data_IF_620415461606
#
_entry.id   IF_620415461606
#
_cell.length_a   1.000
_cell.length_b   1.000
_cell.length_c   1.000
_cell.angle_alpha   90.00
_cell.angle_beta   90.00
_cell.angle_gamma   90.00
#
_symmetry.space_group_name_H-M   'P 1'
#
loop_
_entity.id
_entity.type
_entity.pdbx_description
1 polymer ?
#
# COMPACT_ATOMS: atom_id res chain seq x y z
N UNK A 1 11.85 12.11 8.80
CA UNK A 1 11.24 12.95 7.87
C UNK A 1 9.91 12.59 8.37
N UNK A 2 9.44 13.99 9.00
CA UNK A 2 8.24 13.94 8.83
C UNK A 2 7.43 14.74 8.00
N UNK A 3 6.25 14.84 7.94
CA UNK A 3 5.34 15.24 6.84
C UNK A 3 3.99 15.63 7.83
N UNK A 4 3.71 17.17 7.57
CA UNK A 4 2.53 17.61 8.68
C UNK A 4 1.24 17.91 7.63
N UNK A 5 0.59 17.50 8.43
CA UNK A 5 -1.19 17.41 7.35
C UNK A 5 -1.96 18.51 8.82
N UNK A 6 -3.31 19.13 8.52
CA UNK A 6 -3.99 19.40 9.32
C UNK A 6 -5.24 19.15 8.58
N UNK A 7 -5.99 18.38 9.39
CA UNK A 7 -7.26 17.65 9.94
C UNK A 7 -8.20 19.01 10.52
N UNK A 8 -9.32 19.01 10.30
CA UNK A 8 -9.83 20.27 10.81
C UNK A 8 -10.04 21.19 12.11
N UNK A 9 -9.46 22.13 12.17
CA UNK A 9 -9.26 23.17 13.38
C UNK A 9 -8.53 21.92 14.18
N UNK A 10 -7.76 22.53 14.96
CA UNK A 10 -6.74 21.75 16.24
C UNK A 10 -5.84 20.59 16.32
N UNK A 11 -6.06 19.68 15.37
CA UNK A 11 -4.83 18.50 15.48
C UNK A 11 -3.91 18.64 13.89
N UNK A 12 -3.05 19.16 14.21
CA UNK A 12 -1.57 18.40 13.12
C UNK A 12 -1.23 17.34 13.51
N UNK A 13 -1.58 16.39 12.43
CA UNK A 13 -1.32 14.90 12.08
C UNK A 13 -0.05 14.83 11.41
N UNK A 14 1.32 14.34 11.97
CA UNK A 14 2.05 14.22 11.42
C UNK A 14 2.16 12.95 11.03
N UNK A 15 2.38 12.89 9.88
CA UNK A 15 2.81 11.56 8.96
C UNK A 15 4.30 11.09 8.80
N UNK A 16 4.96 9.89 9.67
CA UNK A 16 5.91 9.49 9.48
C UNK A 16 6.50 8.96 8.18
N UNK A 17 7.22 9.67 7.20
CA UNK A 17 7.93 9.04 5.93
C UNK A 17 8.95 7.91 6.32
N UNK A 18 9.79 8.22 7.50
CA UNK A 18 11.33 7.37 7.78
C UNK A 18 11.47 7.43 8.80
N UNK A 19 11.61 6.31 9.92
CA UNK A 19 11.90 6.28 11.42
C UNK A 19 13.56 5.89 11.01
N UNK A 20 14.09 6.79 11.55
CA UNK A 20 15.87 6.13 11.71
C UNK A 20 16.29 7.69 12.88
N UNK A 21 17.24 8.41 12.60
CA UNK A 21 17.96 9.66 13.39
C UNK A 21 16.98 10.06 14.49
N UNK A 22 17.60 10.02 15.73
CA UNK A 22 16.13 10.83 16.91
C UNK A 22 14.91 10.05 17.45
N UNK A 23 14.84 8.41 17.00
CA UNK A 23 14.05 7.80 17.14
C UNK A 23 14.09 6.36 17.72
N UNK A 24 15.71 5.82 16.60
CA UNK A 24 15.90 4.79 16.90
C UNK A 24 17.47 4.81 18.10
N UNK A 25 17.52 3.91 19.14
CA UNK A 25 16.71 2.78 19.55
C UNK A 25 15.79 2.41 20.12
N UNK A 26 14.57 3.55 20.03
CA UNK A 26 13.22 3.69 21.04
C UNK A 26 12.53 2.51 20.39
N UNK A 27 12.10 1.72 21.26
CA UNK A 27 11.41 0.91 21.65
C UNK A 27 9.62 0.99 20.89
N UNK A 28 9.25 0.00 20.52
CA UNK A 28 7.52 0.46 20.08
C UNK A 28 6.82 -0.61 21.29
N UNK A 29 5.49 -0.63 21.65
CA UNK A 29 4.83 -1.11 22.11
C UNK A 29 4.20 -2.62 21.30
N UNK A 30 3.51 -4.04 21.80
CA UNK A 30 3.32 -4.32 21.29
C UNK A 30 1.51 -4.50 22.33
N UNK A 31 0.44 -4.48 21.96
CA UNK A 31 -0.56 -5.34 22.16
C UNK A 31 -0.59 -6.56 23.08
N UNK A 32 0.16 -7.41 22.57
CA UNK A 32 0.43 -8.59 23.24
C UNK A 32 1.95 -8.85 23.39
N UNK A 33 1.81 -9.41 24.71
CA UNK A 33 3.46 -10.02 25.11
C UNK A 33 3.76 -11.51 24.11
N UNK A 34 5.40 -11.68 23.89
CA UNK A 34 5.58 -12.82 23.61
C UNK A 34 6.36 -13.30 24.43
N UNK A 35 6.08 -14.65 25.08
CA UNK A 35 7.48 -15.31 25.66
C UNK A 35 8.94 -15.27 25.14
N UNK A 36 8.88 -15.21 24.18
CA UNK A 36 10.01 -16.25 23.17
C UNK A 36 10.14 -14.98 22.41
N UNK A 37 11.76 -14.14 21.93
CA UNK A 37 11.76 -13.58 21.03
C UNK A 37 12.22 -13.96 19.58
N UNK A 38 11.35 -13.30 19.11
CA UNK A 38 11.82 -13.04 17.57
C UNK A 38 12.61 -11.91 17.04
N UNK A 39 12.23 -12.18 15.24
CA UNK A 39 12.90 -11.29 14.24
C UNK A 39 11.85 -11.02 13.32
N UNK A 40 11.52 -10.20 13.03
CA UNK A 40 10.92 -9.43 11.64
C UNK A 40 11.81 -9.05 10.43
N UNK A 41 11.83 -9.50 9.33
CA UNK A 41 12.74 -9.35 8.72
C UNK A 41 12.16 -7.95 7.38
N UNK A 42 11.07 -7.94 7.66
CA UNK A 42 9.99 -6.35 6.63
C UNK A 42 9.91 -7.20 5.53
N UNK A 43 9.53 -6.00 4.43
CA UNK A 43 8.99 -5.91 3.15
C UNK A 43 10.58 -5.99 2.09
N UNK A 44 10.54 -6.18 1.19
CA UNK A 44 11.89 -5.61 -0.02
C UNK A 44 12.30 -4.51 -0.17
N UNK A 45 11.54 -3.57 -0.11
CA UNK A 45 11.59 -2.09 -0.71
C UNK A 45 11.32 -1.19 0.97
N UNK A 46 11.83 0.03 1.18
CA UNK A 46 12.01 0.56 2.01
C UNK A 46 12.28 0.06 3.31
N UNK A 47 13.32 -1.16 3.41
CA UNK A 47 13.35 -1.84 4.59
C UNK A 47 13.72 -1.53 5.71
N UNK A 48 13.23 -2.35 6.71
CA UNK A 48 13.48 -2.25 7.96
C UNK A 48 13.21 -3.94 8.76
N UNK A 49 14.03 -3.80 9.94
CA UNK A 49 14.18 -5.03 10.83
C UNK A 49 13.76 -4.58 11.73
N UNK A 50 12.85 -6.08 12.85
CA UNK A 50 12.40 -5.83 13.96
C UNK A 50 12.94 -6.52 14.84
N UNK A 51 13.22 -6.54 15.78
CA UNK A 51 14.05 -7.34 17.26
C UNK A 51 12.25 -7.19 18.36
N UNK A 52 11.83 -8.36 18.37
CA UNK A 52 10.56 -8.58 19.50
C UNK A 52 10.85 -9.13 20.71
N UNK A 53 10.94 -8.75 21.97
CA UNK A 53 11.23 -9.12 23.30
C UNK A 53 10.15 -8.69 24.11
N UNK A 54 9.00 -9.69 24.74
CA UNK A 54 8.35 -9.45 25.57
C UNK A 54 6.99 -8.83 24.81
N UNK A 55 6.59 -7.94 25.18
CA UNK A 55 5.42 -6.31 24.51
C UNK A 55 6.16 -5.67 23.68
N UNK A 56 7.63 -5.23 23.20
CA UNK A 56 8.14 -4.30 22.82
C UNK A 56 9.52 -4.91 21.32
N UNK A 57 9.15 -3.61 20.52
CA UNK A 57 9.69 -4.01 19.56
C UNK A 57 10.66 -2.83 19.48
N UNK A 58 11.93 -3.29 18.95
CA UNK A 58 13.29 -3.12 18.61
C UNK A 58 13.21 -2.88 17.08
N UNK A 59 12.65 -1.80 16.53
CA UNK A 59 12.84 -1.37 14.84
C UNK A 59 13.86 -0.84 14.86
N UNK A 60 14.55 -1.33 13.38
CA UNK A 60 15.91 -0.78 12.69
C UNK A 60 15.43 0.70 12.73
N UNK A 61 16.44 1.27 12.15
CA UNK A 61 16.67 2.27 11.00
C UNK A 61 16.02 1.73 9.33
N UNK A 62 15.85 2.73 8.98
CA UNK A 62 15.50 2.41 7.29
C UNK A 62 16.68 2.24 6.90
N UNK A 63 17.06 0.80 5.78
CA UNK A 63 17.67 -0.24 5.28
C UNK A 63 18.18 0.25 4.08
N UNK A 64 16.64 0.48 3.15
CA UNK A 64 16.73 0.90 1.93
C UNK A 64 16.10 -0.35 1.13
N UNK A 65 16.15 -0.20 -0.30
CA UNK A 65 16.12 -1.26 -1.39
C UNK A 65 16.88 -2.49 -1.29
N UNK A 66 16.53 -3.72 -1.15
CA UNK A 66 17.00 -4.66 -0.77
C UNK A 66 17.26 -5.28 -2.20
N UNK A 67 17.11 -4.88 -3.50
CA UNK A 67 17.48 -5.50 -4.82
C UNK A 67 19.00 -5.03 -4.81
N UNK A 68 19.26 -4.14 -4.39
CA UNK A 68 20.56 -3.59 -4.30
C UNK A 68 21.44 -4.18 -3.20
N UNK A 69 22.78 -4.54 -4.19
CA UNK A 69 23.84 -5.68 -3.45
C UNK A 69 24.01 -4.67 -2.38
N UNK A 70 24.79 -3.63 -1.99
CA UNK A 70 25.19 -3.12 -1.05
C UNK A 70 24.23 -2.97 0.42
N UNK A 71 22.79 -2.70 0.01
CA UNK A 71 21.80 -2.57 0.97
C UNK A 71 21.61 -3.90 1.55
N UNK A 72 21.86 -4.85 0.71
CA UNK A 72 21.33 -6.72 1.14
C UNK A 72 22.51 -6.76 1.72
N UNK A 73 23.68 -6.49 1.69
CA UNK A 73 24.82 -6.86 2.43
C UNK A 73 24.62 -5.99 4.02
N UNK A 74 24.00 -4.78 4.09
CA UNK A 74 23.75 -4.02 5.44
C UNK A 74 22.86 -4.38 5.89
N UNK A 75 21.51 -4.58 5.44
CA UNK A 75 20.62 -5.57 6.02
C UNK A 75 20.98 -7.09 6.85
N UNK A 76 21.79 -7.68 6.16
CA UNK A 76 22.28 -9.00 6.88
C UNK A 76 23.13 -8.15 8.05
N UNK A 77 24.51 -7.46 7.93
CA UNK A 77 25.13 -6.42 8.97
C UNK A 77 23.76 -6.69 9.90
N UNK A 78 23.02 -5.16 9.56
CA UNK A 78 22.13 -4.67 11.00
C UNK A 78 21.32 -5.67 12.07
N UNK A 79 21.07 -7.33 11.16
CA UNK A 79 20.64 -8.04 11.52
C UNK A 79 21.60 -8.58 12.58
N UNK A 80 22.47 -9.21 12.31
CA UNK A 80 23.48 -9.09 13.14
C UNK A 80 23.94 -8.29 14.54
N UNK A 81 23.80 -6.88 14.64
CA UNK A 81 24.15 -6.36 15.06
C UNK A 81 23.34 -5.90 16.21
N UNK A 82 22.05 -6.00 15.57
CA UNK A 82 20.90 -5.45 16.71
C UNK A 82 20.78 -7.25 17.38
N UNK A 83 20.75 -8.08 16.93
CA UNK A 83 20.76 -9.37 17.90
C UNK A 83 22.01 -9.20 19.04
N UNK A 84 22.90 -8.85 18.40
CA UNK A 84 24.36 -8.70 19.41
C UNK A 84 24.36 -7.83 20.64
N UNK A 85 23.51 -6.44 20.01
CA UNK A 85 23.93 -5.51 20.81
C UNK A 85 22.81 -5.49 22.00
N UNK A 86 21.22 -6.21 21.79
CA UNK A 86 19.71 -6.43 22.67
C UNK A 86 20.42 -7.85 23.30
N UNK A 87 21.57 -8.45 23.42
CA UNK A 87 21.29 -10.03 23.23
C UNK A 87 20.25 -10.61 23.08
N UNK A 88 19.73 -10.66 22.37
CA UNK A 88 18.13 -11.14 21.61
C UNK A 88 18.81 -12.69 20.52
N UNK A 89 18.40 -13.77 21.47
CA UNK A 89 18.38 -14.92 20.10
C UNK A 89 17.04 -15.13 19.66
N UNK A 90 16.94 -14.98 18.11
CA UNK A 90 15.67 -15.26 17.71
C UNK A 90 15.25 -16.75 17.64
N UNK A 91 13.92 -17.21 18.74
CA UNK A 91 13.50 -18.48 18.45
C UNK A 91 12.47 -18.55 17.33
N UNK A 92 11.93 -17.26 16.75
CA UNK A 92 10.53 -17.33 15.58
C UNK A 92 11.30 -16.26 14.54
N UNK A 93 11.14 -16.48 13.29
CA UNK A 93 11.51 -15.58 12.30
C UNK A 93 9.67 -14.98 11.65
N UNK A 94 9.40 -13.83 11.28
CA UNK A 94 8.41 -13.54 10.24
C UNK A 94 9.19 -13.08 9.17
N UNK A 95 8.25 -13.30 8.14
CA UNK A 95 9.14 -12.75 7.16
C UNK A 95 7.48 -12.19 5.90
N UNK A 96 7.76 -11.50 5.25
CA UNK A 96 6.78 -11.41 3.90
C UNK A 96 6.35 -12.56 3.30
N UNK A 97 4.65 -12.80 2.93
CA UNK A 97 4.42 -13.71 2.39
C UNK A 97 4.90 -14.39 0.85
N UNK A 98 5.37 -12.63 0.25
CA UNK A 98 6.20 -12.89 -1.01
C UNK A 98 7.13 -14.13 -0.95
N UNK A 99 7.20 -15.05 -2.06
CA UNK A 99 8.18 -16.03 -1.83
C UNK A 99 9.49 -15.36 -2.16
N UNK A 100 9.64 -14.61 -3.61
CA UNK A 100 10.81 -14.45 -4.01
C UNK A 100 11.62 -12.86 -3.51
N UNK A 101 11.02 -12.34 -2.84
CA UNK A 101 11.70 -11.27 -1.84
C UNK A 101 13.19 -11.77 -0.97
N UNK A 102 14.01 -10.82 -1.59
CA UNK A 102 15.44 -10.71 -0.66
C UNK A 102 14.95 -11.16 1.34
N UNK A 103 14.58 -10.49 1.63
CA UNK A 103 14.36 -10.30 2.95
C UNK A 103 13.40 -11.70 3.11
N UNK A 104 12.27 -12.29 2.40
CA UNK A 104 11.95 -13.32 2.59
C UNK A 104 12.55 -14.97 2.59
N UNK A 105 13.70 -14.67 1.59
CA UNK A 105 14.82 -15.65 0.93
C UNK A 105 15.57 -15.67 2.45
N UNK A 106 15.88 -14.86 2.83
CA UNK A 106 17.10 -14.85 3.97
C UNK A 106 16.50 -15.18 5.24
N UNK A 107 15.27 -15.17 5.35
CA UNK A 107 14.49 -15.60 6.72
C UNK A 107 14.34 -17.11 6.57
N UNK A 108 13.96 -17.48 5.39
CA UNK A 108 14.14 -18.53 5.38
C UNK A 108 15.51 -19.21 5.28
N UNK A 109 16.79 -18.95 5.22
CA UNK A 109 18.39 -19.70 4.92
C UNK A 109 18.10 -19.81 6.79
N UNK A 110 18.34 -18.17 6.93
CA UNK A 110 17.82 -18.29 8.52
C UNK A 110 17.47 -18.95 9.59
N UNK A 111 16.55 -19.02 9.02
CA UNK A 111 15.45 -20.02 9.75
C UNK A 111 15.78 -21.87 9.98
N UNK A 112 16.09 -22.14 8.70
CA UNK A 112 16.89 -23.38 8.48
C UNK A 112 18.24 -23.74 9.52
N UNK A 113 18.65 -22.26 9.25
CA UNK A 113 20.63 -22.40 10.16
C UNK A 113 19.87 -22.26 11.74
N UNK A 114 19.29 -21.98 12.25
CA UNK A 114 18.90 -21.33 13.87
C UNK A 114 17.70 -22.62 14.07
N UNK A 115 17.60 -23.36 13.45
CA UNK A 115 16.45 -24.19 13.99
C UNK A 115 15.33 -23.64 14.42
N UNK A 116 14.62 -22.57 13.98
CA UNK A 116 13.56 -22.20 14.20
C UNK A 116 12.47 -21.71 13.46
N UNK A 117 10.89 -21.76 14.30
CA UNK A 117 10.01 -21.32 13.31
C UNK A 117 9.72 -20.29 12.30
N UNK A 118 9.46 -20.42 11.17
CA UNK A 118 9.14 -19.60 10.16
C UNK A 118 7.99 -18.87 9.93
N UNK A 119 7.41 -17.86 9.96
CA UNK A 119 6.25 -17.42 9.86
C UNK A 119 6.16 -16.20 8.73
N UNK A 120 5.32 -16.59 7.65
CA UNK A 120 4.77 -16.01 6.79
C UNK A 120 3.34 -14.99 6.74
N UNK A 121 3.96 -13.91 6.96
CA UNK A 121 2.75 -12.98 6.98
C UNK A 121 2.40 -12.07 5.77
N UNK A 122 0.98 -11.96 5.37
CA UNK A 122 0.29 -11.62 3.99
C UNK A 122 0.58 -9.74 4.77
N UNK A 123 1.20 -9.37 3.29
CA UNK A 123 1.68 -7.67 3.47
C UNK A 123 0.92 -6.44 3.77
N UNK A 124 -0.82 -7.00 3.43
CA UNK A 124 -1.54 -6.02 3.44
C UNK A 124 -2.05 -6.49 5.20
N UNK A 125 -2.69 -7.47 5.62
CA UNK A 125 -2.34 -7.66 7.12
C UNK A 125 -1.02 -7.49 7.71
N UNK A 126 -0.16 -7.36 7.17
CA UNK A 126 1.05 -6.57 8.63
C UNK A 126 0.98 -4.74 8.13
N UNK A 127 0.89 -4.43 7.32
CA UNK A 127 -0.05 -3.03 6.81
C UNK A 127 -0.62 -2.62 8.20
N UNK A 128 -1.81 -3.53 8.26
CA UNK A 128 -3.19 -3.18 9.04
C UNK A 128 -2.77 -3.46 10.62
N UNK A 129 -1.88 -4.24 10.64
CA UNK A 129 -1.66 -4.54 12.70
C UNK A 129 -0.45 -3.75 13.12
N UNK A 130 0.14 -3.06 12.21
CA UNK A 130 1.28 -2.17 11.87
C UNK A 130 0.15 -0.80 12.87
N UNK A 131 -0.48 -0.20 11.98
CA UNK A 131 -1.29 1.01 12.41
C UNK A 131 -1.99 0.45 13.68
N UNK A 132 -3.05 -0.54 13.96
CA UNK A 132 -3.89 -0.93 14.95
C UNK A 132 -3.32 -1.40 16.20
N UNK A 133 -1.99 -2.03 15.81
CA UNK A 133 -0.88 -2.38 17.04
C UNK A 133 -0.16 -1.26 17.65
N UNK A 134 -0.19 0.38 16.92
CA UNK A 134 0.64 1.24 17.63
C UNK A 134 -0.73 1.91 18.35
N UNK A 135 -1.68 2.08 17.91
CA UNK A 135 -3.21 2.40 18.57
C UNK A 135 -3.22 1.68 19.50
N UNK A 136 -2.89 0.94 20.03
CA UNK A 136 -3.77 -0.51 20.82
C UNK A 136 -5.04 -1.20 20.85
N UNK A 137 -5.33 -1.15 19.38
CA UNK A 137 -6.52 -1.95 19.11
C UNK A 137 -6.23 -3.44 18.89
N UNK A 138 -7.11 -3.95 19.86
CA UNK A 138 -7.04 -5.42 19.56
C UNK A 138 -8.47 -6.15 19.04
N UNK A 139 -9.20 -5.06 19.15
CA UNK A 139 -10.83 -5.57 18.69
C UNK A 139 -11.05 -5.97 16.71
N UNK A 140 -11.50 -6.62 16.24
CA UNK A 140 -11.82 -6.45 15.09
C UNK A 140 -12.08 -5.17 14.17
N UNK A 141 -11.20 -4.77 13.60
CA UNK A 141 -11.50 -3.67 13.08
C UNK A 141 -11.45 -3.47 11.13
N UNK A 142 -11.87 -2.45 10.65
CA UNK A 142 -11.61 -2.67 9.09
C UNK A 142 -10.30 -1.93 8.86
N UNK A 143 -9.87 -1.98 7.76
CA UNK A 143 -8.36 -1.18 7.39
C UNK A 143 -8.84 -1.09 6.13
N UNK A 144 -8.73 0.05 5.29
CA UNK A 144 -8.16 0.29 3.99
C UNK A 144 -6.52 0.62 3.81
N UNK A 145 -6.08 -0.58 2.73
CA UNK A 145 -4.60 -0.64 2.39
C UNK A 145 -4.68 -0.28 1.37
N UNK A 146 -3.60 0.26 1.10
CA UNK A 146 -4.01 1.10 -0.92
C UNK A 146 -1.74 1.36 -0.76
N UNK A 147 -1.84 0.63 -1.36
CA UNK A 147 -0.37 0.32 -1.59
C UNK A 147 0.11 0.28 -3.31
N UNK A 148 1.40 0.38 -3.77
CA UNK A 148 1.94 0.18 -4.94
C UNK A 148 1.67 -1.44 -4.92
N UNK A 149 2.33 -2.39 -4.35
CA UNK A 149 1.81 -3.97 -4.83
C UNK A 149 2.21 -4.61 -3.53
N UNK A 150 1.88 -5.79 -3.60
CA UNK A 150 1.80 -6.73 -2.26
C UNK A 150 0.91 -8.05 -2.79
N UNK A 151 1.67 -9.00 -2.13
CA UNK A 151 1.10 -10.58 -2.87
C UNK A 151 -0.24 -10.54 -2.05
N UNK A 152 -0.90 -11.19 -2.86
CA UNK A 152 -2.60 -11.34 -2.24
C UNK A 152 -2.51 -13.16 -1.83
N UNK A 153 -3.23 -13.29 -1.35
CA UNK A 153 -3.59 -15.20 -1.43
C UNK A 153 -3.68 -15.85 -2.81
N UNK A 154 -4.63 -15.34 -3.52
CA UNK A 154 -5.28 -15.87 -4.68
C UNK A 154 -3.80 -15.23 -6.08
N UNK A 155 -2.30 -15.04 -5.69
CA UNK A 155 -1.13 -14.76 -6.07
C UNK A 155 -1.59 -13.59 -7.16
N UNK A 156 -2.87 -12.92 -7.25
CA UNK A 156 -3.02 -11.64 -7.49
C UNK A 156 -1.84 -10.19 -6.89
N UNK A 157 -1.52 -9.23 -7.26
CA UNK A 157 -1.02 -8.27 -7.21
C UNK A 157 -2.24 -6.98 -6.57
N UNK A 158 -2.06 -7.42 -5.05
CA UNK A 158 -3.02 -6.91 -4.27
C UNK A 158 -2.37 -5.04 -3.96
N UNK A 159 -2.81 -4.01 -3.67
CA UNK A 159 -2.80 -2.55 -3.37
C UNK A 159 -3.91 -1.63 -3.02
N UNK A 160 -5.33 -1.89 -2.97
CA UNK A 160 -6.47 -0.95 -2.92
C UNK A 160 -7.37 -1.99 -2.47
N UNK A 161 -7.11 -2.59 -0.86
CA UNK A 161 -7.81 -3.50 0.08
C UNK A 161 -8.44 -2.91 0.88
N UNK A 162 -9.53 -3.16 1.22
CA UNK A 162 -10.69 -3.14 2.32
C UNK A 162 -10.22 -4.42 3.29
N UNK A 163 -10.16 -4.67 4.18
CA UNK A 163 -9.97 -5.44 5.18
C UNK A 163 -10.33 -5.66 6.39
N UNK A 164 -10.79 -6.40 6.89
CA UNK A 164 -11.25 -6.93 8.29
C UNK A 164 -9.79 -7.72 9.16
N UNK A 165 -9.30 -7.03 9.99
CA UNK A 165 -8.32 -7.66 10.81
C UNK A 165 -8.76 -7.52 12.31
N UNK A 166 -8.50 -8.35 12.66
CA UNK A 166 -8.00 -8.46 14.27
C UNK A 166 -6.55 -8.81 13.98
N UNK A 167 -5.40 -8.62 14.81
CA UNK A 167 -4.05 -8.44 14.98
C UNK A 167 -3.70 -9.77 14.80
N UNK A 168 -4.29 -10.63 14.55
CA UNK A 168 -3.89 -12.30 14.58
C UNK A 168 -3.87 -12.68 12.77
N UNK A 169 -5.24 -12.23 12.67
CA UNK A 169 -6.04 -12.86 11.07
C UNK A 169 -6.98 -11.95 10.62
N UNK A 170 -7.17 -11.85 9.33
CA UNK A 170 -7.86 -10.72 8.49
C UNK A 170 -8.44 -11.64 7.32
N UNK A 171 -9.53 -10.92 7.13
CA UNK A 171 -10.58 -11.43 5.94
C UNK A 171 -10.61 -10.43 4.76
N UNK A 172 -10.71 -10.05 3.50
CA UNK A 172 -10.65 -9.08 2.42
C UNK A 172 -11.94 -9.04 2.22
N UNK A 173 -12.60 -7.51 2.53
CA UNK A 173 -13.36 -7.51 2.69
C UNK A 173 -14.16 -6.99 0.98
N UNK A 174 -13.09 -6.25 0.25
CA UNK A 174 -13.38 -5.59 -0.88
C UNK A 174 -12.28 -5.25 -1.32
N UNK A 175 -12.18 -4.61 -2.61
CA UNK A 175 -10.91 -4.01 -3.12
C UNK A 175 -11.47 -3.31 -4.39
N UNK A 176 -10.29 -2.80 -5.28
CA UNK A 176 -10.27 -1.94 -6.18
C UNK A 176 -10.50 -2.87 -7.16
N UNK A 177 -11.63 -2.37 -8.60
CA UNK A 177 -11.67 -3.03 -9.80
C UNK A 177 -10.35 -3.66 -10.32
N UNK A 178 -9.73 -5.20 -10.33
CA UNK A 178 -8.15 -5.36 -10.96
C UNK A 178 -8.12 -4.67 -11.89
N UNK A 179 -6.69 -3.86 -12.45
CA UNK A 179 -6.15 -3.73 -13.56
C UNK A 179 -5.49 -5.31 -14.04
N UNK A 180 -5.67 -5.57 -15.65
CA UNK A 180 -4.96 -6.43 -16.00
C UNK A 180 -3.29 -5.97 -16.56
N UNK A 181 -2.33 -5.59 -15.57
CA UNK A 181 -1.16 -5.05 -16.15
C UNK A 181 -0.26 -6.15 -16.90
N UNK A 182 -0.07 -5.46 -18.17
CA UNK A 182 0.67 -6.10 -18.76
C UNK A 182 2.71 -5.43 -19.11
N UNK A 183 2.98 -6.84 -18.64
CA UNK A 183 4.48 -6.43 -18.25
C UNK A 183 4.98 -6.47 -16.93
N UNK A 184 4.13 -7.17 -16.04
CA UNK A 184 5.03 -7.34 -14.39
C UNK A 184 5.70 -6.16 -13.91
N UNK A 185 6.41 -5.82 -13.20
CA UNK A 185 7.27 -4.91 -12.51
C UNK A 185 7.45 -3.95 -13.50
N UNK A 186 7.48 -3.89 -14.67
CA UNK A 186 7.35 -2.73 -15.90
C UNK A 186 6.63 -1.92 -15.75
N UNK A 187 5.04 -2.20 -15.53
CA UNK A 187 3.93 -1.46 -15.26
C UNK A 187 4.33 -0.20 -14.26
N UNK A 188 5.19 -0.58 -12.96
CA UNK A 188 5.35 0.52 -11.68
C UNK A 188 6.78 1.55 -12.88
N UNK A 189 7.42 0.77 -13.71
CA UNK A 189 8.10 1.77 -14.38
C UNK A 189 7.65 2.40 -15.48
N UNK A 190 7.01 1.95 -16.08
CA UNK A 190 5.87 2.37 -17.53
C UNK A 190 5.13 2.81 -17.23
N UNK A 191 4.46 4.04 -16.86
CA UNK A 191 3.18 4.01 -16.09
C UNK A 191 1.81 4.02 -17.17
N UNK A 192 2.39 4.48 -18.33
CA UNK A 192 1.52 4.34 -19.37
C UNK A 192 1.42 2.67 -19.89
N UNK A 193 1.57 1.83 -19.07
CA UNK A 193 1.17 0.14 -19.25
C UNK A 193 -0.02 -0.08 -18.41
N UNK A 194 0.16 0.92 -17.02
CA UNK A 194 -1.29 1.49 -16.44
C UNK A 194 -2.02 1.87 -16.78
N UNK A 195 -1.63 3.24 -17.16
CA UNK A 195 -2.88 3.72 -18.31
C UNK A 195 -3.54 2.72 -19.68
N UNK A 196 -3.08 2.17 -20.22
CA UNK A 196 -4.15 1.44 -21.49
C UNK A 196 -4.43 -0.03 -20.39
N UNK A 197 -4.20 -0.59 -19.23
CA UNK A 197 -4.71 -1.32 -18.94
C UNK A 197 -5.80 -0.73 -18.03
N UNK A 198 -6.49 0.11 -17.87
CA UNK A 198 -7.19 1.26 -17.66
C UNK A 198 -8.19 1.38 -18.82
N UNK A 199 -7.99 1.82 -19.18
CA UNK A 199 -8.46 2.07 -21.04
C UNK A 199 -8.95 0.87 -21.39
N UNK A 200 -8.33 -0.04 -21.51
CA UNK A 200 -9.16 -1.51 -21.99
C UNK A 200 -10.10 -1.71 -21.13
N UNK A 201 -10.76 -1.10 -20.00
CA UNK A 201 -11.87 -1.80 -19.86
C UNK A 201 -13.14 -0.96 -19.73
N UNK A 202 -13.14 0.30 -20.57
CA UNK A 202 -13.93 1.13 -21.54
C UNK A 202 -14.66 -0.28 -22.29
N UNK A 203 -15.70 0.72 -22.47
CA UNK A 203 -16.42 -1.18 -23.36
C UNK A 203 -16.43 -0.25 -25.23
N UNK A 204 -15.95 -1.20 -25.46
CA UNK A 204 -16.08 -1.10 -27.24
C UNK A 204 -14.75 -0.25 -27.62
N UNK A 205 -13.71 0.12 -26.75
CA UNK A 205 -12.49 0.61 -26.88
C UNK A 205 -11.67 -0.29 -28.17
N UNK A 206 -11.28 -0.09 -29.31
CA UNK A 206 -10.33 -0.75 -30.12
C UNK A 206 -8.64 -0.54 -29.35
N UNK A 207 -8.20 -1.12 -28.45
CA UNK A 207 -7.24 -0.78 -28.09
C UNK A 207 -5.92 -0.37 -28.88
N UNK A 208 -5.71 -1.03 -30.12
CA UNK A 208 -4.14 -0.99 -31.22
C UNK A 208 -4.55 0.60 -31.92
N UNK A 209 -6.05 0.57 -31.92
CA UNK A 209 -6.58 1.92 -32.76
C UNK A 209 -6.77 2.81 -32.24
N UNK A 210 -7.43 3.27 -30.99
CA UNK A 210 -7.96 4.42 -30.78
C UNK A 210 -7.03 5.40 -30.24
N UNK A 211 -7.08 6.51 -30.85
CA UNK A 211 -6.72 8.20 -30.69
C UNK A 211 -5.71 8.21 -29.46
N UNK A 212 -6.44 7.72 -27.85
CA UNK A 212 -5.94 7.91 -26.59
C UNK A 212 -4.86 7.05 -26.91
N UNK A 213 -5.02 5.64 -27.21
CA UNK A 213 -3.65 4.59 -27.03
C UNK A 213 -2.38 5.10 -28.17
N UNK A 214 -2.67 5.45 -29.40
CA UNK A 214 -1.79 6.23 -30.34
C UNK A 214 -0.92 7.46 -29.61
N UNK A 215 -1.57 8.19 -28.46
CA UNK A 215 -0.99 9.37 -27.65
C UNK A 215 -0.19 8.88 -27.05
N UNK A 216 -0.58 7.78 -26.01
CA UNK A 216 -0.41 7.28 -24.75
C UNK A 216 1.58 6.50 -25.26
N UNK A 217 1.02 5.86 -26.57
CA UNK A 217 1.98 5.25 -26.82
C UNK A 217 2.25 5.16 -28.80
N UNK A 218 2.65 6.54 -29.05
CA UNK A 218 3.15 6.91 -30.85
C UNK A 218 4.01 5.73 -31.31
N UNK A 219 4.99 5.08 -30.63
CA UNK A 219 5.53 4.12 -31.66
C UNK A 219 4.45 2.73 -31.86
N UNK A 220 4.32 2.92 -33.12
CA UNK A 220 3.35 1.38 -33.35
C UNK A 220 3.57 -0.35 -33.11
N UNK A 221 5.09 -0.44 -33.05
CA UNK A 221 4.88 -1.30 -32.66
C UNK A 221 5.03 -1.75 -31.33
N UNK A 222 5.28 -0.88 -30.82
CA UNK A 222 5.19 -0.99 -28.89
C UNK A 222 3.31 -1.37 -28.68
N UNK A 223 3.01 -0.14 -29.27
CA UNK A 223 1.54 -0.08 -29.36
C UNK A 223 0.89 -1.62 -29.60
N UNK A 224 1.29 -1.90 -30.65
CA UNK A 224 0.52 -3.30 -31.43
C UNK A 224 0.93 -4.33 -30.24
N UNK A 225 2.28 -4.69 -29.90
CA UNK A 225 2.38 -5.52 -28.62
C UNK A 225 1.88 -5.60 -27.55
N UNK A 226 1.78 -4.09 -26.57
CA UNK A 226 1.02 -3.78 -25.28
C UNK A 226 -0.29 -4.49 -25.74
N UNK A 227 -0.92 -4.13 -26.82
CA UNK A 227 -2.58 -4.30 -27.30
C UNK A 227 -2.56 -5.73 -27.61
N UNK A 228 -1.57 -6.68 -27.84
CA UNK A 228 -1.60 -8.06 -28.04
C UNK A 228 -1.16 -8.71 -26.80
N UNK A 229 -0.61 -8.13 -26.08
CA UNK A 229 -0.61 -9.08 -24.48
C UNK A 229 -1.83 -8.84 -23.68
N UNK A 230 -2.40 -7.94 -23.55
CA UNK A 230 -3.55 -7.38 -22.85
C UNK A 230 -4.53 -8.37 -24.04
N UNK A 231 -5.05 -8.23 -25.19
CA UNK A 231 -5.81 -8.74 -25.80
C UNK A 231 -6.14 -10.43 -25.64
N UNK A 232 -4.30 -11.29 -25.71
CA UNK A 232 -4.00 -12.57 -25.48
C UNK A 232 -3.79 -13.26 -24.05
N UNK A 233 -3.96 -12.14 -23.29
CA UNK A 233 -3.67 -12.30 -21.91
C UNK A 233 -2.13 -12.91 -21.81
N UNK A 234 -0.96 -12.46 -22.38
CA UNK A 234 -0.02 -13.02 -22.15
C UNK A 234 0.60 -11.95 -21.70
N UNK A 235 1.96 -12.70 -20.78
CA UNK A 235 2.18 -11.62 -19.27
C UNK A 235 1.82 -10.43 -19.09
N UNK A 236 0.59 -10.79 -18.45
CA UNK A 236 -0.41 -10.08 -18.09
C UNK A 236 -0.93 -10.57 -16.66
N UNK A 237 -1.12 -9.54 -15.33
CA UNK A 237 -1.02 -9.80 -14.07
C UNK A 237 -2.54 -9.33 -13.50
N UNK A 238 -2.75 -9.54 -12.75
CA UNK A 238 -4.59 -8.86 -12.15
C UNK A 238 -3.88 -7.89 -10.84
N UNK A 239 -3.63 -6.77 -10.90
CA UNK A 239 -3.73 -5.68 -9.64
C UNK A 239 -4.92 -4.71 -9.28
N UNK A 240 -5.00 -4.97 -8.46
CA UNK A 240 -6.28 -4.09 -7.61
C UNK A 240 -5.42 -2.95 -6.81
N UNK A 241 -4.22 -2.53 -7.01
CA UNK A 241 -3.19 -1.98 -6.61
C UNK A 241 -3.93 -0.51 -7.10
N UNK A 242 -3.89 0.84 -6.12
CA UNK A 242 -4.58 1.96 -5.94
C UNK A 242 -2.97 3.13 -6.55
N UNK A 243 -2.08 2.11 -6.17
CA UNK A 243 -0.44 2.93 -6.66
C UNK A 243 -1.12 2.90 -8.43
N UNK A 244 -1.42 1.71 -9.16
CA UNK A 244 -1.09 1.55 -10.75
C UNK A 244 -2.49 2.32 -10.78
N UNK A 245 -2.89 2.49 -9.83
CA UNK A 245 -4.59 3.56 -10.80
C UNK A 245 -3.78 4.99 -10.88
N UNK A 246 -2.98 5.39 -9.84
CA UNK A 246 -1.79 6.82 -9.60
C UNK A 246 -1.49 6.59 -10.95
N UNK A 247 -0.29 5.94 -11.20
CA UNK A 247 0.38 5.65 -12.23
C UNK A 247 -0.44 6.23 -13.33
N UNK A 248 -1.86 5.31 -13.96
CA UNK A 248 -2.39 5.22 -14.84
C UNK A 248 -2.80 6.56 -15.45
N UNK A 249 -3.35 7.17 -14.06
CA UNK A 249 -4.17 8.71 -13.97
C UNK A 249 -2.86 9.66 -14.59
N UNK A 250 -1.81 9.69 -13.82
CA UNK A 250 -0.83 10.52 -14.21
C UNK A 250 -0.74 10.39 -15.54
N UNK A 251 -0.29 9.13 -16.25
CA UNK A 251 -0.16 8.98 -17.86
C UNK A 251 -1.50 9.54 -18.70
N UNK A 252 -2.69 9.30 -18.69
CA UNK A 252 -3.52 9.81 -18.94
C UNK A 252 -3.67 11.15 -19.13
N UNK A 253 -3.48 11.85 -18.04
CA UNK A 253 -3.50 13.04 -18.06
C UNK A 253 -2.00 14.23 -18.21
N UNK A 254 -0.78 13.08 -18.80
CA UNK A 254 0.06 13.42 -19.55
C UNK A 254 1.38 14.08 -18.25
N UNK A 255 1.16 13.86 -17.31
CA UNK A 255 1.97 14.12 -15.62
C UNK A 255 3.52 13.20 -15.95
N UNK A 256 3.32 12.21 -16.01
CA UNK A 256 4.58 10.91 -15.80
C UNK A 256 4.14 10.33 -16.60
N UNK A 257 4.69 10.00 -17.83
CA UNK A 257 4.67 8.61 -18.44
C UNK A 257 6.34 7.74 -17.71
N UNK A 258 7.28 7.41 -16.86
CA UNK A 258 7.99 6.94 -16.63
C UNK A 258 8.14 7.69 -15.61
N UNK A 259 8.67 6.67 -14.53
CA UNK A 259 8.79 6.70 -13.09
C UNK A 259 10.23 6.74 -13.15
N UNK A 260 10.84 6.98 -12.80
CA UNK A 260 12.52 7.48 -12.13
C UNK A 260 12.58 6.86 -11.14
N UNK A 261 11.51 6.93 -9.89
CA UNK A 261 11.89 6.88 -8.72
C UNK A 261 10.59 6.50 -7.93
N UNK A 262 10.23 5.55 -7.26
CA UNK A 262 9.31 5.45 -6.85
C UNK A 262 8.40 6.23 -6.21
N UNK A 263 7.21 5.61 -6.38
CA UNK A 263 5.71 7.00 -6.39
C UNK A 263 6.01 8.20 -7.22
N UNK A 264 7.01 8.26 -8.06
CA UNK A 264 7.25 9.81 -8.92
C UNK A 264 5.89 10.45 -9.41
N UNK A 265 5.14 9.23 -10.23
CA UNK A 265 3.70 9.81 -10.70
C UNK A 265 2.69 10.24 -9.56
N UNK A 266 2.37 9.17 -8.67
CA UNK A 266 1.81 9.54 -7.70
C UNK A 266 1.85 11.00 -7.09
N UNK A 267 3.25 10.90 -6.79
CA UNK A 267 3.55 12.14 -5.99
C UNK A 267 3.42 13.65 -6.94
N UNK A 268 4.25 13.73 -8.24
CA UNK A 268 3.78 14.57 -8.69
C UNK A 268 2.04 14.99 -9.09
N UNK A 269 1.31 14.09 -9.59
CA UNK A 269 -0.02 13.88 -9.47
C UNK A 269 -0.74 14.33 -8.11
N UNK A 270 -0.36 14.32 -6.25
CA UNK A 270 -0.94 14.81 -5.57
C UNK A 270 -0.26 16.30 -5.68
N UNK A 271 0.71 16.80 -6.23
CA UNK A 271 1.52 18.22 -6.34
C UNK A 271 0.46 19.15 -6.91
N UNK A 272 -0.51 18.54 -8.44
CA UNK A 272 -1.00 19.30 -9.47
C UNK A 272 -2.38 19.28 -8.79
N UNK A 273 -3.04 17.64 -8.19
CA UNK A 273 -4.18 18.22 -7.88
C UNK A 273 -4.63 19.29 -6.45
N UNK A 274 -3.56 19.88 -5.42
CA UNK A 274 -3.58 20.94 -5.11
C UNK A 274 -3.73 22.42 -5.23
N UNK A 275 -2.92 22.51 -7.15
CA UNK A 275 -3.08 23.58 -7.53
C UNK A 275 -4.66 23.73 -8.09
N UNK A 276 -5.29 22.71 -8.34
CA UNK A 276 -7.22 23.37 -8.97
C UNK A 276 -7.40 23.98 -7.86
N UNK A 277 -8.20 25.18 -8.51
CA UNK A 277 -8.97 26.04 -7.54
C UNK A 277 -10.76 26.07 -8.29
N UNK A 278 -11.25 25.02 -9.39
CA UNK A 278 -12.47 24.90 -9.95
C UNK A 278 -12.63 23.97 -9.35
N UNK A 279 -14.18 24.10 -8.90
CA UNK A 279 -15.11 22.93 -8.29
C UNK A 279 -15.19 21.79 -8.43
N UNK A 280 -15.26 21.00 -8.51
CA UNK A 280 -15.27 19.67 -8.16
C UNK A 280 -16.65 19.19 -8.31
N UNK A 281 -17.10 18.13 -9.35
CA UNK A 281 -18.32 17.75 -9.51
C UNK A 281 -19.18 16.54 -7.84
N UNK A 282 -20.28 16.69 -7.85
CA UNK A 282 -20.62 16.26 -6.28
C UNK A 282 -20.86 14.65 -6.58
N UNK A 283 -21.56 14.45 -8.17
CA UNK A 283 -21.91 13.29 -8.84
C UNK A 283 -20.39 12.35 -8.55
N UNK A 284 -21.27 10.97 -8.23
CA UNK A 284 -19.99 9.59 -8.18
C UNK A 284 -20.04 9.45 -9.26
N UNK A 285 -18.38 9.15 -9.83
CA UNK A 285 -18.21 8.71 -11.16
C UNK A 285 -17.20 7.77 -10.77
N UNK A 286 -17.90 6.44 -9.79
CA UNK A 286 -17.57 5.34 -9.42
C UNK A 286 -18.45 4.34 -9.72
N UNK A 287 -18.76 3.16 -8.90
CA UNK A 287 -19.39 2.02 -9.05
C UNK A 287 -18.87 0.94 -7.90
N UNK A 288 -20.16 0.79 -6.98
CA UNK A 288 -19.53 -0.50 -5.84
C UNK A 288 -20.09 -1.38 -6.01
N UNK A 289 -19.82 -2.56 -6.64
CA UNK A 289 -20.74 -4.17 -6.62
C UNK A 289 -20.29 -5.39 -6.15
N UNK A 290 -20.86 -5.75 -4.88
CA UNK A 290 -20.32 -7.32 -4.73
C UNK A 290 -18.84 -6.90 -3.53
N UNK A 291 -18.77 -5.37 -2.97
CA UNK A 291 -17.48 -5.23 -2.63
C UNK A 291 -16.33 -4.64 -3.41
N UNK A 292 -16.38 -4.79 -5.02
CA UNK A 292 -15.55 -4.35 -5.64
C UNK A 292 -15.75 -2.98 -5.90
N UNK A 293 -14.57 -1.92 -5.73
CA UNK A 293 -14.93 -0.74 -6.05
C UNK A 293 -14.35 -0.20 -7.96
N UNK A 294 -15.29 -0.18 -8.59
CA UNK A 294 -14.87 0.08 -10.48
C UNK A 294 -15.04 1.65 -10.36
N UNK A 295 -13.32 2.20 -10.61
CA UNK A 295 -13.25 4.13 -11.21
C UNK A 295 -13.71 3.83 -12.75
N UNK A 296 -14.11 2.79 -13.64
CA UNK A 296 -14.09 2.94 -15.38
C UNK A 296 -14.66 3.92 -15.30
N UNK A 297 -15.94 4.31 -14.55
CA UNK A 297 -17.28 5.87 -15.10
C UNK A 297 -16.19 7.38 -14.97
N UNK A 298 -15.11 7.52 -14.37
CA UNK A 298 -14.13 8.28 -13.50
C UNK A 298 -13.35 8.48 -14.40
N UNK A 299 -12.80 6.84 -15.70
CA UNK A 299 -12.16 7.34 -16.65
C UNK A 299 -12.56 8.28 -18.43
N UNK A 300 -13.76 8.06 -18.39
CA UNK A 300 -14.73 8.53 -19.14
C UNK A 300 -14.31 10.36 -19.14
N UNK A 301 -14.21 11.16 -18.03
CA UNK A 301 -14.15 12.06 -17.52
C UNK A 301 -12.43 12.31 -17.69
N UNK A 302 -11.64 11.64 -17.66
CA UNK A 302 -10.11 11.93 -17.62
C UNK A 302 -9.40 11.84 -18.78
N UNK A 303 -10.31 11.59 -20.17
CA UNK A 303 -10.07 11.11 -21.06
C UNK A 303 -10.04 12.19 -22.20
N UNK A 304 -10.88 13.03 -21.66
CA UNK A 304 -11.73 14.26 -22.85
C UNK A 304 -10.49 15.15 -23.02
N UNK A 305 -10.31 14.97 -23.87
CA UNK A 305 -9.16 16.20 -24.89
C UNK A 305 -8.84 17.95 -24.22
N UNK A 306 -9.91 18.10 -23.78
CA UNK A 306 -10.08 19.65 -23.12
C UNK A 306 -10.12 19.40 -21.41
N UNK A 307 -9.65 18.64 -20.95
CA UNK A 307 -9.30 17.89 -19.52
C UNK A 307 -7.91 19.30 -18.61
N UNK A 308 -8.62 19.69 -18.07
CA UNK A 308 -7.47 20.60 -17.64
C UNK A 308 -6.25 19.64 -16.33
N UNK A 309 -5.41 19.36 -16.60
CA UNK A 309 -4.27 18.38 -15.67
C UNK A 309 -4.56 18.55 -14.45
N UNK A 310 -4.20 19.92 -13.64
CA UNK A 310 -4.45 19.71 -12.55
C UNK A 310 -6.03 19.72 -11.82
N UNK A 311 -7.44 20.13 -12.52
CA UNK A 311 -8.57 19.87 -12.33
C UNK A 311 -8.94 18.06 -12.17
N UNK A 312 -7.99 17.60 -13.85
CA UNK A 312 -8.17 15.40 -13.90
C UNK A 312 -7.40 15.22 -12.32
N UNK A 313 -6.19 15.80 -11.94
CA UNK A 313 -5.86 15.15 -11.15
C UNK A 313 -6.37 15.74 -9.44
N UNK A 314 -7.16 16.47 -9.64
CA UNK A 314 -7.74 16.96 -8.25
C UNK A 314 -9.56 15.99 -8.03
N UNK A 315 -10.16 15.75 -8.82
CA UNK A 315 -11.24 15.16 -10.04
C UNK A 315 -10.67 13.46 -9.01
N UNK A 316 -9.68 13.08 -9.85
CA UNK A 316 -9.30 11.54 -9.21
C UNK A 316 -8.76 11.06 -7.67
N UNK A 317 -8.49 12.27 -7.20
CA UNK A 317 -8.05 12.16 -5.56
C UNK A 317 -9.41 12.07 -5.60
N UNK A 318 -10.32 13.10 -5.53
CA UNK A 318 -11.45 13.01 -5.36
C UNK A 318 -12.20 11.64 -5.28
N UNK A 319 -12.83 11.07 -6.38
CA UNK A 319 -13.45 10.31 -6.49
C UNK A 319 -12.90 8.98 -6.06
N UNK A 320 -11.52 9.03 -6.25
CA UNK A 320 -10.50 7.29 -5.18
C UNK A 320 -11.15 7.71 -3.90
N UNK A 321 -10.80 8.89 -2.94
CA UNK A 321 -11.36 8.77 -1.67
C UNK A 321 -12.90 9.25 -1.15
N UNK A 322 -13.45 9.35 -1.87
CA UNK A 322 -15.35 9.13 -1.96
C UNK A 322 -15.32 7.51 -1.96
N UNK A 323 -14.75 7.23 -3.11
CA UNK A 323 -14.97 5.23 -3.71
C UNK A 323 -15.03 4.65 -2.54
N UNK A 324 -13.29 4.46 -1.91
CA UNK A 324 -12.72 4.36 -0.50
C UNK A 324 -13.36 4.23 0.35
N UNK A 325 -13.86 5.42 0.99
CA UNK A 325 -15.06 5.69 2.24
C UNK A 325 -16.16 5.40 2.05
N UNK A 326 -16.94 5.28 1.08
CA UNK A 326 -18.12 4.41 0.80
C UNK A 326 -18.08 2.80 0.95
N UNK A 327 -17.02 2.40 0.04
CA UNK A 327 -17.20 1.03 0.41
C UNK A 327 -16.24 0.61 1.91
N UNK A 328 -15.80 1.56 2.55
CA UNK A 328 -15.44 1.46 3.96
C UNK A 328 -16.92 1.81 4.47
N UNK A 329 -17.53 2.52 4.77
CA UNK A 329 -18.91 2.72 4.88
C UNK A 329 -19.92 1.73 5.03
N UNK A 330 -19.99 1.32 3.96
CA UNK A 330 -20.89 0.27 3.83
C UNK A 330 -20.55 -0.92 4.42
N UNK A 331 -19.35 -1.49 4.63
CA UNK A 331 -18.67 -2.74 5.33
C UNK A 331 -18.91 -2.38 7.14
N UNK A 332 -18.62 -1.55 6.93
CA UNK A 332 -18.69 -0.95 8.69
C UNK A 332 -20.33 -0.92 9.29
N UNK A 333 -21.58 -0.56 8.18
CA UNK A 333 -22.52 -1.14 8.51
C UNK A 333 -22.86 -1.96 8.61
N UNK A 334 -22.67 -3.20 7.70
CA UNK A 334 -22.99 -4.63 7.52
C UNK A 334 -22.47 -4.70 8.97
N UNK A 335 -20.94 -5.09 9.26
CA UNK A 335 -20.01 -5.62 9.71
C UNK A 335 -20.40 -5.33 11.57
N UNK A 336 -20.87 -4.33 11.77
CA UNK A 336 -20.99 -3.02 12.57
C UNK A 336 -19.56 -3.15 13.33
N UNK A 337 -18.85 -2.51 12.95
CA UNK A 337 -17.48 -2.29 12.77
C UNK A 337 -16.90 -0.89 13.07
N UNK A 338 -16.76 0.28 13.69
CA UNK A 338 -16.91 1.77 13.66
C UNK A 338 -15.48 2.29 13.57
N UNK A 339 -14.63 1.03 13.97
CA UNK A 339 -13.02 1.27 13.63
C UNK A 339 -12.74 1.00 12.26
N UNK A 340 -11.86 2.11 11.90
CA UNK A 340 -11.38 2.13 10.17
C UNK A 340 -9.86 2.84 10.30
N UNK A 341 -9.04 2.14 10.30
CA UNK A 341 -7.32 1.98 10.01
C UNK A 341 -7.22 2.56 8.51
N UNK A 342 -6.35 3.40 8.24
CA UNK A 342 -5.56 3.90 7.22
C UNK A 342 -4.05 3.30 6.77
N UNK A 343 -3.41 2.29 6.31
CA UNK A 343 -2.30 1.55 6.00
C UNK A 343 -1.95 1.60 4.33
N UNK A 344 -0.65 1.48 4.39
CA UNK A 344 0.58 1.08 2.87
C UNK A 344 0.79 2.23 2.04
N UNK A 345 1.10 2.34 1.25
CA UNK A 345 2.57 3.27 1.01
C UNK A 345 1.22 4.72 0.22
N UNK A 346 0.32 4.28 -0.31
CA UNK A 346 -0.91 5.17 -0.77
C UNK A 346 -0.95 6.48 -0.10
N UNK A 347 -1.36 5.83 1.54
CA UNK A 347 -1.87 6.88 2.29
C UNK A 347 -0.46 7.68 3.29
N UNK A 348 0.51 7.59 2.16
CA UNK A 348 1.58 9.24 2.42
C UNK A 348 0.91 9.86 1.64
N UNK A 349 0.13 10.09 0.81
CA UNK A 349 -0.63 10.74 0.58
C UNK A 349 -1.43 11.74 1.21
N UNK A 350 -0.67 13.39 1.36
CA UNK A 350 -1.77 14.09 2.47
C UNK A 350 -3.24 14.38 1.74
N UNK A 351 -3.25 14.38 0.35
CA UNK A 351 -4.48 14.71 0.27
C UNK A 351 -5.47 13.80 0.26
N UNK A 352 -4.86 12.82 -0.07
CA UNK A 352 -5.93 11.58 0.07
C UNK A 352 -6.56 10.96 1.18
N UNK A 353 -5.56 11.14 2.18
CA UNK A 353 -5.77 10.64 4.01
C UNK A 353 -6.82 11.77 4.22
N UNK A 354 -6.36 13.10 4.27
CA UNK A 354 -7.33 14.16 4.67
C UNK A 354 -8.64 13.69 4.11
N UNK A 355 -8.90 13.48 2.67
CA UNK A 355 -10.25 13.49 2.15
C UNK A 355 -10.39 12.33 2.58
N UNK A 356 -10.27 11.19 2.66
CA UNK A 356 -11.04 9.43 2.89
C UNK A 356 -11.17 9.99 4.72
N UNK A 357 -10.21 10.70 5.47
CA UNK A 357 -10.64 10.70 7.12
C UNK A 357 -11.06 11.65 7.02
N UNK A 358 -11.70 12.63 6.54
CA UNK A 358 -13.02 13.33 6.65
C UNK A 358 -14.08 12.73 6.22
N UNK A 359 -14.58 12.28 5.23
CA UNK A 359 -15.47 11.23 4.42
C UNK A 359 -15.32 10.32 6.00
N UNK A 360 -15.30 9.29 6.36
CA UNK A 360 -15.58 8.56 7.30
C UNK A 360 -15.45 9.01 8.52
N UNK A 361 -15.15 10.36 9.07
CA UNK A 361 -15.22 10.98 10.27
C UNK A 361 -17.05 11.79 10.17
N UNK A 362 -17.06 12.27 9.38
CA UNK A 362 -18.50 12.34 8.72
C UNK A 362 -19.51 11.22 8.58
N UNK A 363 -19.59 10.10 8.39
CA UNK A 363 -20.11 8.78 8.42
C UNK A 363 -19.68 8.32 9.82
N UNK A 364 -19.70 9.36 11.01
CA UNK A 364 -19.27 8.67 12.82
C UNK A 364 -18.13 7.27 12.89
N UNK A 365 -17.56 7.36 11.76
CA UNK A 365 -16.30 5.87 12.25
C UNK A 365 -15.05 6.75 12.69
N UNK A 366 -14.62 5.56 13.64
CA UNK A 366 -13.55 6.02 14.64
C UNK A 366 -11.88 6.07 13.46
N UNK A 367 -11.43 6.63 13.09
CA UNK A 367 -10.40 6.83 12.10
C UNK A 367 -9.12 7.07 12.51
N UNK A 368 -8.65 5.47 12.22
CA UNK A 368 -6.52 5.38 12.86
C UNK A 368 -5.83 5.92 11.58
N UNK A 369 -4.70 6.51 11.73
CA UNK A 369 -3.53 6.66 10.92
C UNK A 369 -2.39 6.39 11.27
N UNK A 370 -1.12 6.40 10.68
CA UNK A 370 0.07 5.72 11.63
C UNK A 370 0.56 7.24 12.16
N UNK A 371 1.15 7.29 13.19
CA UNK A 371 1.83 7.77 13.94
C UNK A 371 3.86 7.99 14.72
N UNK A 372 3.74 6.63 14.64
CA UNK A 372 4.97 6.28 15.18
C UNK A 372 5.79 5.46 14.27
N UNK A 373 4.99 4.55 13.34
CA UNK A 373 6.01 4.21 12.40
C UNK A 373 4.95 4.77 11.13
N UNK A 374 6.02 4.21 9.86
CA UNK A 374 5.46 4.84 8.97
C UNK A 374 4.28 4.09 8.27
N UNK A 375 3.52 4.43 7.31
CA UNK A 375 2.45 4.06 6.62
C UNK A 375 2.75 3.13 5.59
N UNK A 376 3.96 3.22 5.00
CA UNK A 376 5.02 2.59 3.85
C UNK A 376 5.71 1.58 4.52
N UNK A 377 6.53 0.73 3.64
CA UNK A 377 6.91 -0.69 3.81
C UNK A 377 8.12 -0.16 5.49
N UNK A 378 8.31 1.15 5.35
CA UNK A 378 9.09 1.28 6.93
C UNK A 378 8.72 0.92 8.05
N UNK A 379 6.84 0.63 8.15
CA UNK A 379 6.36 0.22 8.81
C UNK A 379 6.46 -1.54 9.33
N UNK A 380 6.37 -1.91 7.67
CA UNK A 380 5.99 -3.57 7.97
C UNK A 380 6.33 -4.57 8.54
N UNK A 381 7.72 -4.19 9.03
CA UNK A 381 8.47 -5.36 10.52
C UNK A 381 7.87 -4.87 11.53
N UNK A 382 6.68 -3.88 11.95
CA UNK A 382 6.38 -4.05 12.74
C UNK A 382 5.04 -4.13 12.97
N UNK A 383 4.66 -4.37 12.13
CA UNK A 383 3.03 -5.22 11.17
C UNK A 383 3.18 -6.48 11.94
N UNK A 384 4.41 -6.99 10.79
CA UNK A 384 5.11 -8.29 11.06
C UNK A 384 4.93 -8.98 12.40
N UNK A 385 5.79 -8.03 13.44
CA UNK A 385 5.82 -8.38 14.77
C UNK A 385 4.59 -8.64 15.45
N UNK A 386 3.31 -7.46 15.12
CA UNK A 386 2.44 -7.62 16.02
C UNK A 386 1.48 -8.69 15.53
N UNK A 387 1.67 -9.38 14.58
CA UNK A 387 0.74 -10.07 14.00
C UNK A 387 1.65 -11.46 14.31
N UNK A 388 2.68 -12.00 14.66
CA UNK A 388 3.62 -13.34 14.77
C UNK A 388 3.84 -13.09 16.43
N UNK A 389 3.64 -12.46 17.27
CA UNK A 389 3.15 -11.72 18.61
C UNK A 389 1.99 -12.47 18.87
N UNK A 390 1.00 -12.04 18.40
CA UNK A 390 -0.75 -12.59 18.26
C UNK A 390 -0.84 -13.88 18.03
N UNK A 391 -0.18 -14.36 16.71
CA UNK A 391 0.13 -15.86 16.69
C UNK A 391 0.67 -16.80 17.88
N UNK A 392 1.37 -16.62 18.32
CA UNK A 392 2.41 -17.18 19.10
C UNK A 392 1.89 -17.14 20.44
N UNK A 393 1.64 -15.56 21.13
CA UNK A 393 1.24 -15.78 22.69
C UNK A 393 -0.16 -16.67 22.84
N UNK A 394 -1.04 -16.57 21.17
CA UNK A 394 -2.36 -17.24 21.72
C UNK A 394 -3.31 -15.73 21.75
N UNK A 395 -4.84 -16.27 21.60
CA UNK A 395 -5.31 -15.94 21.55
C UNK A 395 -5.62 -14.83 23.10
N UNK A 396 -5.76 -12.98 23.17
CA UNK A 396 -6.00 -12.35 24.43
C UNK A 396 -7.54 -12.52 24.49
#
# INVERSE_FOLDING_TARGET
VLMSMQIEEREEVILPMRRARGFVPATLPLPTSVATPGLCVGGELKNTVALVRDNKVILSHHIGDLTHTKSYHYFQQVIEDLCKLHDIKPQWIAHDLHPVYMSSQYARTLASRWDVRLLAIQHHHAHAAAVLAEHKITEPALALVCDGVGMGEDDSSWGGELILSNVADFYRMGHLKPLMLPGGDSAAKDTRRCALAWLAQLPGVDIPNSDIFSRLIPDPASRMMLANMLTRNVNVNASSSAGRYFDAAAAILGVCEHNHFEAQAPMALEALARTNRRELPSASMYRIRHGVLDMTALLECLILDDTDTAYGADLFHQQLARGLAELAITQAMQSKIDVVALSGGVFCNTLLTQRVTALLRRANLHVYVHQQVPANDGGLAYGQAAVASARIGGPV
#
